data_IF_395641213265
#
_entry.id   IF_395641213265
#
_cell.length_a   1.000
_cell.length_b   1.000
_cell.length_c   1.000
_cell.angle_alpha   90.00
_cell.angle_beta   90.00
_cell.angle_gamma   90.00
#
_symmetry.space_group_name_H-M   'P 1'
#
loop_
_entity.id
_entity.type
_entity.pdbx_description
1 polymer ?
#
# COMPACT_ATOMS: atom_id res chain seq x y z
N UNK A 1 61.14 -9.45 13.49
CA UNK A 1 61.28 -8.12 13.31
C UNK A 1 59.44 -8.79 12.48
N UNK A 2 58.38 -7.77 12.81
CA UNK A 2 57.11 -8.44 12.43
C UNK A 2 56.85 -6.82 12.93
N UNK A 3 56.44 -6.16 11.86
CA UNK A 3 55.61 -4.72 11.15
C UNK A 3 54.24 -5.25 11.90
N UNK A 4 53.69 -4.17 12.54
CA UNK A 4 52.14 -4.77 13.13
C UNK A 4 51.53 -3.78 12.17
N UNK A 5 50.53 -5.16 11.84
CA UNK A 5 49.31 -4.83 10.68
C UNK A 5 48.61 -3.06 11.10
N UNK A 6 48.90 -2.40 10.07
CA UNK A 6 48.01 -1.30 10.48
C UNK A 6 46.20 -0.99 10.63
N UNK A 7 46.39 -2.00 11.63
CA UNK A 7 44.60 -1.77 12.37
C UNK A 7 44.04 -0.53 11.86
N UNK A 8 44.09 0.69 11.23
CA UNK A 8 43.58 1.72 10.61
C UNK A 8 42.99 1.39 9.29
N UNK A 9 44.45 0.63 8.24
CA UNK A 9 43.56 0.15 6.88
C UNK A 9 41.94 -0.59 6.67
N UNK A 10 42.05 -1.66 7.87
CA UNK A 10 40.62 -2.58 8.05
C UNK A 10 39.47 -1.48 8.38
N UNK A 11 39.83 -0.55 9.63
CA UNK A 11 38.64 0.39 9.27
C UNK A 11 38.09 0.78 8.48
N UNK A 12 39.04 1.58 7.62
CA UNK A 12 38.71 2.40 6.32
C UNK A 12 38.24 1.25 5.16
N UNK A 13 38.90 0.35 5.05
CA UNK A 13 38.21 -0.70 3.97
C UNK A 13 36.60 -1.49 4.52
N UNK A 14 36.34 -1.26 5.74
CA UNK A 14 34.62 -1.56 6.33
C UNK A 14 34.32 -0.33 6.13
N UNK A 15 34.64 0.75 6.55
CA UNK A 15 33.77 1.85 6.36
C UNK A 15 33.54 1.94 5.28
N UNK A 16 34.33 1.64 3.87
CA UNK A 16 33.87 1.85 2.44
C UNK A 16 33.06 1.08 2.09
N UNK A 17 33.19 -0.51 2.54
CA UNK A 17 31.92 -1.42 2.32
C UNK A 17 30.97 -1.17 2.57
N UNK A 18 30.54 -0.66 3.64
CA UNK A 18 29.63 -0.06 4.30
C UNK A 18 28.94 0.90 3.44
N UNK A 19 29.38 1.72 3.36
CA UNK A 19 29.24 3.40 2.79
C UNK A 19 28.65 2.42 1.00
N UNK A 20 29.46 1.88 0.28
CA UNK A 20 29.62 0.83 -0.75
C UNK A 20 28.20 0.30 -0.50
N UNK A 21 27.68 -0.58 0.51
CA UNK A 21 26.67 -1.58 0.87
C UNK A 21 25.03 -0.68 0.62
N UNK A 22 25.16 1.00 1.62
CA UNK A 22 24.39 1.68 1.70
C UNK A 22 23.92 2.78 0.53
N UNK A 23 25.17 2.80 -0.32
CA UNK A 23 24.41 3.30 -1.39
C UNK A 23 23.46 2.49 -2.27
N UNK A 24 23.97 1.46 -2.88
CA UNK A 24 23.74 0.12 -3.43
C UNK A 24 22.41 0.07 -2.98
N UNK A 25 21.94 -0.06 -1.83
CA UNK A 25 20.41 -0.20 -1.54
C UNK A 25 19.52 0.95 -1.43
N UNK A 26 20.33 2.71 -1.32
CA UNK A 26 19.48 3.60 -1.61
C UNK A 26 19.62 3.64 -3.19
N UNK A 27 20.50 3.14 -3.84
CA UNK A 27 20.09 2.99 -5.56
C UNK A 27 19.65 1.90 -6.41
N UNK A 28 19.14 1.24 -5.29
CA UNK A 28 18.44 -0.19 -5.70
C UNK A 28 16.20 0.31 -5.80
N UNK A 29 16.47 1.69 -5.14
CA UNK A 29 15.09 1.80 -5.32
C UNK A 29 14.24 0.79 -5.86
N UNK A 30 13.34 0.45 -5.06
CA UNK A 30 12.49 -0.48 -5.36
C UNK A 30 11.31 -0.51 -5.79
N UNK A 31 11.71 0.71 -7.36
CA UNK A 31 10.39 0.94 -7.95
C UNK A 31 9.65 -0.33 -9.03
N UNK A 32 9.19 -1.36 -8.55
CA UNK A 32 8.54 -2.01 -9.74
C UNK A 32 6.88 -1.14 -9.58
N UNK A 33 7.13 -0.31 -10.34
CA UNK A 33 6.00 0.33 -11.12
C UNK A 33 5.93 0.13 -12.06
N UNK A 34 5.29 -0.55 -12.89
CA UNK A 34 4.18 -1.15 -13.95
C UNK A 34 3.85 0.23 -14.49
N UNK A 35 4.28 1.21 -14.77
CA UNK A 35 3.51 2.12 -15.44
C UNK A 35 2.98 1.95 -16.52
N UNK A 36 1.55 2.18 -16.67
CA UNK A 36 1.20 2.43 -17.76
C UNK A 36 0.08 0.90 -18.14
N UNK A 37 0.61 -0.34 -17.47
CA UNK A 37 -0.41 -1.40 -17.37
C UNK A 37 -1.53 -1.41 -16.99
N UNK A 38 -2.36 -1.81 -17.02
CA UNK A 38 -3.40 -1.99 -16.88
C UNK A 38 -3.99 -2.42 -15.55
N UNK A 39 -4.95 -1.60 -14.69
CA UNK A 39 -5.05 -2.12 -13.35
C UNK A 39 -5.83 -3.83 -13.29
N UNK A 40 -5.69 -4.58 -12.64
CA UNK A 40 -6.44 -5.83 -12.50
C UNK A 40 -7.83 -5.71 -11.75
N UNK A 41 -8.81 -6.98 -12.27
CA UNK A 41 -10.38 -6.19 -12.20
C UNK A 41 -10.50 -6.39 -10.88
N UNK A 42 -11.45 -4.77 -10.31
CA UNK A 42 -11.63 -4.85 -9.28
C UNK A 42 -12.77 -5.59 -8.74
N UNK A 43 -12.78 -6.69 -7.63
CA UNK A 43 -13.77 -7.24 -7.16
C UNK A 43 -15.41 -6.71 -6.99
N UNK A 44 -16.19 -7.17 -7.33
CA UNK A 44 -17.53 -7.15 -8.02
C UNK A 44 -17.95 -6.79 -6.57
N UNK A 45 -17.73 -7.84 -5.35
CA UNK A 45 -19.03 -7.77 -4.29
C UNK A 45 -18.68 -6.23 -3.47
N UNK A 46 -19.84 -5.04 -3.27
CA UNK A 46 -19.56 -4.69 -2.12
C UNK A 46 -19.91 -4.66 -0.88
N UNK A 47 -19.01 -4.11 -0.08
CA UNK A 47 -19.10 -4.58 1.64
C UNK A 47 -19.82 -3.17 1.95
N UNK A 48 -19.53 -2.17 1.31
CA UNK A 48 -20.31 -1.14 1.37
C UNK A 48 -21.09 -0.34 0.32
N UNK A 49 -22.03 -0.09 0.28
CA UNK A 49 -22.50 0.71 -1.06
C UNK A 49 -21.84 2.53 -1.24
N UNK A 50 -21.83 2.96 -2.59
CA UNK A 50 -21.91 1.90 -3.62
C UNK A 50 -21.05 0.87 -4.15
N UNK A 51 -21.51 -0.37 -4.99
CA UNK A 51 -20.69 -0.67 -5.15
C UNK A 51 -19.49 -0.28 -6.70
N UNK A 52 -18.57 -0.16 -6.67
CA UNK A 52 -17.58 0.28 -8.00
C UNK A 52 -16.91 -0.95 -8.79
N UNK A 53 -16.45 -0.60 -10.03
CA UNK A 53 -16.08 -1.54 -10.79
C UNK A 53 -14.89 -0.59 -11.98
N UNK A 54 -13.67 -0.74 -12.29
CA UNK A 54 -12.48 0.10 -12.75
C UNK A 54 -13.44 1.15 -14.04
N UNK A 55 -14.31 0.15 -14.67
CA UNK A 55 -15.09 0.82 -15.63
C UNK A 55 -15.54 2.06 -15.44
N UNK A 56 -16.16 2.51 -14.26
CA UNK A 56 -16.69 3.73 -13.58
C UNK A 56 -16.05 4.74 -12.72
N UNK A 57 -14.45 3.79 -13.04
CA UNK A 57 -13.69 4.89 -12.43
C UNK A 57 -12.36 5.67 -13.38
N UNK A 58 -13.21 5.34 -14.71
CA UNK A 58 -12.16 5.63 -16.23
C UNK A 58 -11.96 7.08 -16.32
N UNK A 59 -11.14 8.12 -16.76
CA UNK A 59 -10.83 8.97 -16.83
C UNK A 59 -11.06 10.23 -15.49
N UNK A 60 -10.69 9.36 -14.26
CA UNK A 60 -11.01 10.02 -13.37
C UNK A 60 -9.63 9.50 -12.18
N UNK A 61 -9.04 9.74 -11.87
CA UNK A 61 -7.79 9.71 -10.42
C UNK A 61 -8.65 8.75 -9.33
N UNK A 62 -7.98 7.22 -9.47
CA UNK A 62 -8.11 6.52 -8.14
C UNK A 62 -7.47 6.00 -6.82
N UNK A 63 -7.55 6.11 -5.72
CA UNK A 63 -6.71 5.73 -4.75
C UNK A 63 -7.55 4.11 -4.34
N UNK A 64 -6.67 2.68 -4.68
CA UNK A 64 -7.37 1.57 -4.26
C UNK A 64 -6.24 1.58 -2.80
N UNK A 65 -7.21 1.52 -2.11
CA UNK A 65 -6.41 0.68 -0.66
C UNK A 65 -7.11 -0.47 -0.30
N UNK A 66 -5.99 -1.34 0.14
CA UNK A 66 -6.23 -2.76 0.10
C UNK A 66 -5.95 -2.82 1.78
N UNK A 67 -7.06 -3.35 2.46
CA UNK A 67 -7.48 -3.70 3.81
C UNK A 67 -7.53 -4.70 4.34
N UNK A 68 -7.47 -5.20 6.07
CA UNK A 68 -7.78 -6.07 6.65
C UNK A 68 -8.46 -5.32 7.81
N UNK A 69 -9.47 -5.45 8.77
CA UNK A 69 -9.63 -5.52 9.78
C UNK A 69 -8.52 -5.86 11.06
N UNK A 70 -7.61 -6.85 10.77
CA UNK A 70 -6.55 -7.71 11.58
C UNK A 70 -5.20 -6.49 11.39
N UNK A 71 -5.17 -5.68 10.25
CA UNK A 71 -3.74 -5.00 9.50
C UNK A 71 -3.74 -3.81 10.76
N UNK A 72 -2.79 -4.10 11.50
CA UNK A 72 -2.53 -2.53 12.29
C UNK A 72 -1.99 -1.56 11.74
N UNK A 73 -1.28 -1.63 10.15
CA UNK A 73 -0.96 -0.44 9.56
C UNK A 73 -1.90 0.35 8.90
N UNK A 74 -3.34 -0.35 8.63
CA UNK A 74 -4.51 -0.28 7.89
C UNK A 74 -5.36 0.56 8.64
N UNK A 75 -4.94 0.69 10.13
CA UNK A 75 -5.66 1.21 11.23
C UNK A 75 -4.76 2.84 11.52
N UNK A 76 -4.04 2.70 11.86
CA UNK A 76 -3.26 3.91 11.44
C UNK A 76 -3.61 5.05 10.68
N UNK A 77 -3.54 4.47 9.16
CA UNK A 77 -3.79 5.02 7.86
C UNK A 77 -5.64 5.60 7.96
N UNK A 78 -5.90 4.82 8.33
CA UNK A 78 -7.36 4.97 8.15
C UNK A 78 -8.47 5.91 8.34
N UNK A 79 -7.80 7.06 9.37
CA UNK A 79 -8.29 8.44 9.53
C UNK A 79 -7.58 9.11 8.64
N UNK A 80 -6.40 9.43 7.96
CA UNK A 80 -6.22 9.66 7.08
C UNK A 80 -6.85 9.75 5.50
N UNK A 81 -7.12 8.29 5.30
CA UNK A 81 -7.58 7.95 4.30
C UNK A 81 -9.26 8.75 4.06
N UNK A 82 -10.04 8.56 5.47
CA UNK A 82 -10.85 9.04 5.63
C UNK A 82 -11.23 10.93 4.94
N UNK A 83 -9.77 11.68 5.45
CA UNK A 83 -9.71 12.96 5.40
C UNK A 83 -9.29 13.12 3.66
N UNK A 84 -8.58 12.42 3.14
CA UNK A 84 -8.84 12.23 1.87
C UNK A 84 -9.36 12.51 1.07
N UNK A 85 -10.28 11.12 1.28
CA UNK A 85 -11.73 11.17 0.56
C UNK A 85 -12.88 12.07 0.88
N UNK A 86 -12.45 12.86 1.99
CA UNK A 86 -13.57 13.97 1.95
C UNK A 86 -12.78 15.55 0.97
N UNK A 87 -11.37 15.69 1.03
CA UNK A 87 -10.59 16.59 0.44
C UNK A 87 -10.05 16.58 -0.77
N UNK A 88 -10.63 15.12 -1.69
CA UNK A 88 -10.38 15.01 -3.01
C UNK A 88 -11.74 15.18 -3.52
N UNK A 89 -12.86 14.97 -2.68
CA UNK A 89 -14.24 14.99 -3.61
C UNK A 89 -14.50 14.46 -4.86
N UNK A 90 -15.31 15.13 -5.73
CA UNK A 90 -14.93 14.75 -7.44
C UNK A 90 -13.89 14.53 -8.05
N UNK A 91 -12.55 15.02 -7.31
CA UNK A 91 -11.60 15.46 -8.12
C UNK A 91 -11.14 13.68 -8.19
N UNK A 92 -10.92 12.95 -7.39
CA UNK A 92 -10.51 11.58 -7.25
C UNK A 92 -11.14 10.98 -6.55
N UNK A 93 -11.41 9.61 -6.41
CA UNK A 93 -11.95 8.32 -5.84
C UNK A 93 -11.16 7.73 -4.82
N UNK A 94 -11.39 7.38 -3.78
CA UNK A 94 -10.60 6.80 -2.77
C UNK A 94 -11.15 5.50 -2.55
N UNK A 95 -11.24 4.18 -2.85
CA UNK A 95 -11.69 2.53 -3.13
C UNK A 95 -10.80 2.00 -2.19
N UNK A 96 -11.84 1.27 -1.10
CA UNK A 96 -11.08 0.22 0.22
C UNK A 96 -11.24 -1.06 -0.89
N UNK A 97 -10.49 -1.68 -0.35
CA UNK A 97 -10.86 -3.42 -1.02
C UNK A 97 -10.17 -4.11 0.36
N UNK A 98 -11.41 -5.10 1.14
CA UNK A 98 -11.03 -5.83 1.88
C UNK A 98 -10.63 -7.24 1.58
N UNK A 99 -9.21 -7.42 2.05
CA UNK A 99 -8.54 -8.67 1.19
C UNK A 99 -8.63 -9.71 2.49
N UNK A 100 -9.36 -10.92 2.09
CA UNK A 100 -8.97 -11.80 2.85
C UNK A 100 -9.64 -11.84 4.65
N UNK A 101 -10.42 -11.09 5.06
CA UNK A 101 -10.99 -10.10 6.06
C UNK A 101 -12.59 -10.26 6.10
N UNK A 102 -13.03 -10.77 4.96
CA UNK A 102 -14.43 -10.31 4.41
C UNK A 102 -15.54 -10.94 5.38
N UNK A 103 -16.28 -10.13 5.47
CA UNK A 103 -17.45 -10.07 6.52
C UNK A 103 -17.67 -9.25 7.80
N UNK A 104 -18.20 -9.92 8.74
CA UNK A 104 -18.15 -9.36 9.79
C UNK A 104 -16.88 -7.99 10.54
N UNK A 105 -15.87 -8.28 10.84
CA UNK A 105 -15.01 -7.66 11.53
C UNK A 105 -14.69 -6.62 10.25
N UNK A 106 -14.54 -6.41 8.97
CA UNK A 106 -14.17 -5.85 7.91
C UNK A 106 -15.16 -4.80 8.21
N UNK A 107 -16.48 -5.09 8.26
CA UNK A 107 -18.00 -3.77 8.40
C UNK A 107 -17.66 -2.96 9.31
N UNK A 108 -17.36 -3.61 10.50
CA UNK A 108 -17.25 -2.85 11.78
C UNK A 108 -16.03 -1.82 11.53
N UNK A 109 -14.83 -2.74 11.06
CA UNK A 109 -13.46 -1.98 10.66
C UNK A 109 -14.07 -0.06 10.14
N UNK A 110 -14.53 -0.66 8.99
CA UNK A 110 -15.71 0.52 7.92
C UNK A 110 -16.26 1.34 8.97
N UNK A 111 -17.08 0.79 10.09
CA UNK A 111 -17.98 1.93 11.00
C UNK A 111 -17.33 2.34 11.96
N UNK A 112 -15.89 2.08 12.35
CA UNK A 112 -15.08 2.41 13.82
C UNK A 112 -14.77 3.60 12.80
N UNK A 113 -13.61 3.11 11.99
CA UNK A 113 -13.07 4.58 11.25
C UNK A 113 -14.16 5.51 10.68
N UNK A 114 -15.29 5.35 10.54
CA UNK A 114 -16.40 6.19 9.38
C UNK A 114 -15.55 6.62 8.22
N UNK A 115 -15.50 5.09 7.89
CA UNK A 115 -15.30 5.56 5.95
C UNK A 115 -16.12 5.44 5.39
N UNK A 116 -16.79 6.60 4.31
CA UNK A 116 -17.89 6.81 3.52
C UNK A 116 -17.69 6.25 1.90
N UNK A 117 -16.27 6.19 1.64
CA UNK A 117 -16.36 6.32 0.27
C UNK A 117 -16.56 4.39 0.21
N UNK A 118 -16.47 4.25 -1.00
CA UNK A 118 -16.70 2.60 -1.51
C UNK A 118 -15.98 1.65 -0.85
N UNK A 119 -16.30 0.31 -0.26
CA UNK A 119 -15.53 -0.78 -0.23
C UNK A 119 -16.06 -1.82 -0.84
N UNK A 120 -14.98 -2.63 -0.88
CA UNK A 120 -15.35 -4.20 -2.02
C UNK A 120 -14.47 -4.94 -0.63
N UNK A 121 -15.15 -6.42 -1.53
CA UNK A 121 -14.45 -7.35 -0.62
C UNK A 121 -14.57 -8.05 -1.76
N UNK A 122 -12.98 -8.54 -1.59
CA UNK A 122 -12.54 -9.57 -2.35
C UNK A 122 -12.46 -10.83 -1.49
N UNK A 123 -13.57 -11.39 -1.65
CA UNK A 123 -13.71 -13.17 -1.27
C UNK A 123 -12.99 -14.10 -2.47
N UNK A 124 -12.25 -13.77 -3.00
CA UNK A 124 -11.17 -14.33 -4.06
C UNK A 124 -9.73 -14.27 -3.22
N UNK A 125 -8.86 -13.16 -2.51
CA UNK A 125 -7.91 -13.12 -2.42
C UNK A 125 -7.33 -12.92 -3.76
N UNK A 126 -7.56 -12.77 -5.20
CA UNK A 126 -6.68 -12.48 -6.12
C UNK A 126 -6.56 -10.96 -6.57
N UNK A 127 -6.84 -10.25 -5.97
CA UNK A 127 -7.17 -8.73 -6.35
C UNK A 127 -5.75 -7.98 -5.75
N UNK A 128 -5.47 -9.03 -4.64
CA UNK A 128 -4.34 -8.44 -3.83
C UNK A 128 -2.94 -9.15 -4.08
N UNK A 129 -3.08 -10.18 -5.04
CA UNK A 129 -1.76 -10.99 -5.25
C UNK A 129 -1.20 -10.36 -6.66
N UNK A 130 -1.60 -9.46 -7.71
CA UNK A 130 -1.45 -9.09 -8.70
C UNK A 130 -0.49 -8.12 -8.92
#
# INVERSE_FOLDING_TARGET
MTRPAPRGRWVVVAGLVIAALVVAELASGGGSEATGRAAPPLPAKALRPPGVDLASLHGKPALIDFFASWCAPCAEEAPTLRKLSAALGHRATVVAVDWDDAGGPARAFVRKHGWTFPVLADTSGKAGES
#
